data_IF_432710030285
#
_entry.id   IF_432710030285
#
_cell.length_a   1.000
_cell.length_b   1.000
_cell.length_c   1.000
_cell.angle_alpha   90.00
_cell.angle_beta   90.00
_cell.angle_gamma   90.00
#
_symmetry.space_group_name_H-M   'P 1'
#
loop_
_entity.id
_entity.type
_entity.pdbx_description
1 polymer ?
#
# COMPACT_ATOMS: atom_id res chain seq x y z
N UNK A 1 -24.07 -14.58 7.15
CA UNK A 1 -23.68 -13.76 6.76
C UNK A 1 -22.40 -14.33 5.56
N UNK A 2 -21.67 -13.75 4.61
CA UNK A 2 -20.31 -13.89 4.12
C UNK A 2 -19.52 -13.52 5.24
N UNK A 3 -18.61 -14.02 5.32
CA UNK A 3 -17.50 -13.53 6.26
C UNK A 3 -16.90 -12.55 5.30
N UNK A 4 -16.50 -11.18 5.55
CA UNK A 4 -15.79 -10.39 5.06
C UNK A 4 -14.78 -10.39 4.74
N UNK A 5 -14.13 -11.01 6.07
CA UNK A 5 -12.30 -11.19 6.52
C UNK A 5 -12.27 -12.50 6.10
N UNK A 6 -10.91 -12.40 5.12
CA UNK A 6 -9.88 -13.95 5.23
C UNK A 6 -8.95 -13.72 6.21
N UNK A 7 -9.05 -14.81 7.41
CA UNK A 7 -8.17 -14.46 8.04
C UNK A 7 -7.22 -15.20 7.77
N UNK A 8 -5.68 -14.82 7.90
CA UNK A 8 -4.47 -14.93 7.32
C UNK A 8 -3.84 -15.55 8.43
N UNK A 9 -3.65 -14.45 9.12
CA UNK A 9 -3.09 -15.03 10.81
C UNK A 9 -3.76 -14.52 11.97
N UNK A 10 -3.30 -15.05 13.53
CA UNK A 10 -4.09 -14.98 14.65
C UNK A 10 -4.09 -13.27 14.42
N UNK A 11 -3.48 -12.66 14.49
CA UNK A 11 -3.09 -10.94 14.09
C UNK A 11 -3.45 -10.01 12.80
N UNK A 12 -3.46 -11.34 11.73
CA UNK A 12 -3.31 -10.63 10.31
C UNK A 12 -5.10 -10.80 9.88
N UNK A 13 -5.79 -9.77 8.54
CA UNK A 13 -6.54 -10.45 7.92
C UNK A 13 -6.52 -9.42 7.04
N UNK A 14 -7.18 -10.02 5.97
CA UNK A 14 -7.53 -9.50 4.61
C UNK A 14 -9.12 -9.04 4.48
N UNK A 15 -9.49 -8.31 4.20
CA UNK A 15 -10.69 -7.12 3.62
C UNK A 15 -10.20 -6.93 1.99
N UNK A 16 -11.55 -7.70 1.38
CA UNK A 16 -11.27 -7.63 -0.49
C UNK A 16 -12.07 -6.05 -0.58
N UNK A 17 -11.68 -5.60 -1.12
CA UNK A 17 -12.33 -4.12 -1.21
C UNK A 17 -11.58 -3.06 -3.02
N UNK A 18 -11.46 -1.98 -3.22
CA UNK A 18 -10.90 -1.56 -4.08
C UNK A 18 -9.06 -2.40 -4.72
N UNK A 19 -9.10 -2.43 -3.50
CA UNK A 19 -7.77 -3.46 -3.52
C UNK A 19 -7.58 -4.39 -2.03
N UNK A 20 -7.01 -5.27 -2.10
CA UNK A 20 -6.65 -5.68 -1.06
C UNK A 20 -6.29 -4.75 0.35
N UNK A 21 -6.88 -4.93 1.17
CA UNK A 21 -6.69 -3.76 2.57
C UNK A 21 -6.22 -4.88 3.56
N UNK A 22 -4.93 -4.88 4.42
CA UNK A 22 -4.82 -5.65 5.43
C UNK A 22 -4.71 -5.16 6.61
N UNK A 23 -5.43 -6.04 8.03
CA UNK A 23 -5.83 -5.36 8.69
C UNK A 23 -4.99 -5.84 10.00
N UNK A 24 -3.91 -5.39 10.58
CA UNK A 24 -2.71 -5.89 11.48
C UNK A 24 -3.71 -5.29 13.32
N UNK A 25 -3.64 -6.37 13.76
CA UNK A 25 -4.64 -6.43 14.68
C UNK A 25 -3.65 -6.64 16.27
N UNK A 26 -3.80 -5.49 17.21
CA UNK A 26 -3.72 -5.51 18.59
C UNK A 26 -4.59 -5.55 19.68
N UNK A 27 -5.16 -6.99 20.20
CA UNK A 27 -6.36 -6.16 21.37
C UNK A 27 -7.34 -6.03 20.22
N UNK A 28 -8.04 -4.52 20.66
CA UNK A 28 -9.42 -3.96 20.22
C UNK A 28 -8.93 -3.34 19.15
N UNK A 29 -7.54 -2.56 18.85
CA UNK A 29 -7.19 -1.91 17.74
C UNK A 29 -6.35 -2.56 16.59
N UNK A 30 -6.16 -1.48 15.98
CA UNK A 30 -5.41 -1.98 14.28
C UNK A 30 -4.93 -1.19 13.44
N UNK A 31 -4.30 -1.64 12.65
CA UNK A 31 -3.81 -0.48 11.76
C UNK A 31 -4.13 -1.83 9.94
N UNK A 32 -4.11 -0.58 9.60
CA UNK A 32 -4.09 -0.94 7.95
C UNK A 32 -3.41 -0.43 6.90
N UNK A 33 -2.66 -1.77 6.00
CA UNK A 33 -1.76 -1.55 4.67
C UNK A 33 -2.99 -0.98 3.92
N UNK A 34 -2.75 0.17 3.31
CA UNK A 34 -3.95 0.43 2.11
C UNK A 34 -5.01 1.14 2.78
N UNK A 35 -6.09 1.23 2.06
CA UNK A 35 -6.80 1.65 2.73
C UNK A 35 -8.77 1.49 1.88
N UNK A 36 -8.12 1.22 0.58
CA UNK A 36 -9.18 1.04 -0.40
C UNK A 36 -10.16 1.79 -0.56
N UNK A 37 -11.37 1.56 -0.32
CA UNK A 37 -12.80 2.78 -0.48
C UNK A 37 -13.18 3.09 0.88
N UNK A 38 -12.47 2.59 2.06
CA UNK A 38 -12.99 2.54 3.27
C UNK A 38 -13.86 1.92 3.82
N UNK A 39 -14.33 0.90 3.25
CA UNK A 39 -15.81 -0.02 3.15
C UNK A 39 -15.15 -0.85 4.69
N UNK A 40 -13.88 -1.32 4.78
CA UNK A 40 -13.35 -2.07 6.14
C UNK A 40 -14.05 -1.27 7.25
N UNK A 41 -14.33 0.01 7.41
CA UNK A 41 -14.66 0.57 8.70
C UNK A 41 -15.69 -0.07 9.41
N UNK A 42 -16.57 -0.56 8.10
CA UNK A 42 -17.88 -1.09 8.35
C UNK A 42 -18.18 -2.39 9.02
N UNK A 43 -16.93 -3.46 8.98
CA UNK A 43 -16.84 -4.55 9.25
C UNK A 43 -15.74 -4.75 10.46
N UNK A 44 -15.09 -4.00 10.70
CA UNK A 44 -14.48 -3.97 12.25
C UNK A 44 -14.46 -4.65 13.01
N UNK A 45 -16.15 -4.70 13.72
CA UNK A 45 -16.53 -5.45 15.14
C UNK A 45 -16.19 -6.86 14.51
N UNK A 46 -16.47 -7.52 13.15
CA UNK A 46 -16.54 -8.69 13.10
C UNK A 46 -15.32 -9.41 13.48
N UNK A 47 -13.83 -8.94 13.48
CA UNK A 47 -12.52 -9.04 13.93
C UNK A 47 -12.32 -8.65 15.51
N UNK A 48 -13.44 -7.99 16.04
CA UNK A 48 -13.00 -7.59 17.34
C UNK A 48 -12.64 -6.04 17.09
N UNK A 49 -12.09 -5.28 16.32
CA UNK A 49 -11.61 -4.10 16.08
C UNK A 49 -12.67 -2.89 16.40
N UNK A 50 -12.32 -1.99 17.55
CA UNK A 50 -12.91 -0.84 17.33
C UNK A 50 -12.40 0.57 17.25
N UNK A 51 -11.08 0.32 16.58
CA UNK A 51 -10.87 1.29 16.44
C UNK A 51 -9.06 1.28 15.39
N UNK A 52 -8.93 2.03 14.41
CA UNK A 52 -7.63 1.88 13.20
C UNK A 52 -7.13 2.97 13.89
N UNK A 53 -5.90 2.97 14.19
CA UNK A 53 -4.90 3.79 14.98
C UNK A 53 -3.99 4.53 13.25
N UNK A 54 -3.61 3.53 12.30
CA UNK A 54 -3.28 4.28 11.72
C UNK A 54 -3.61 3.20 9.97
N UNK A 55 -3.26 3.86 8.99
CA UNK A 55 -3.74 3.46 7.41
C UNK A 55 -1.84 3.65 7.42
N UNK A 56 -0.96 2.85 6.56
CA UNK A 56 -0.09 2.60 6.21
C UNK A 56 0.11 2.24 4.57
N UNK A 57 0.71 3.15 4.23
CA UNK A 57 0.40 2.85 2.41
C UNK A 57 1.91 2.59 1.92
N UNK A 58 1.65 1.55 0.68
CA UNK A 58 2.50 0.94 -0.39
C UNK A 58 2.60 2.09 -1.11
N UNK A 59 1.85 2.40 -1.78
CA UNK A 59 2.06 3.53 -2.63
C UNK A 59 0.40 4.49 -3.29
N UNK A 60 0.78 5.26 -3.85
CA UNK A 60 0.09 6.95 -3.62
C UNK A 60 -1.52 6.34 -4.87
N UNK A 61 -1.62 5.55 -5.40
CA UNK A 61 -2.39 5.45 -6.06
C UNK A 61 -4.40 5.38 -5.73
N UNK A 62 -5.25 6.00 -6.20
CA UNK A 62 -6.52 6.57 -5.43
C UNK A 62 -7.10 5.26 -4.94
N UNK A 63 -7.03 4.07 -5.51
CA UNK A 63 -7.76 3.41 -5.39
C UNK A 63 -7.45 2.22 -3.81
N UNK A 64 -6.15 2.79 -3.34
CA UNK A 64 -5.53 2.44 -2.38
C UNK A 64 -5.58 3.53 -1.19
N UNK A 65 -5.94 4.67 -1.40
CA UNK A 65 -5.81 5.64 -0.46
C UNK A 65 -7.52 6.40 -0.54
N UNK A 66 -8.41 6.04 -1.45
CA UNK A 66 -9.35 6.65 -1.44
C UNK A 66 -10.22 6.77 0.03
N UNK A 67 -10.47 5.72 0.33
CA UNK A 67 -10.64 5.36 2.38
C UNK A 67 -10.00 6.42 3.37
N UNK A 68 -8.93 7.03 3.05
CA UNK A 68 -8.33 7.76 3.79
C UNK A 68 -9.08 8.99 4.40
N UNK A 69 -9.79 9.72 4.08
CA UNK A 69 -10.95 10.58 4.43
C UNK A 69 -11.81 10.55 5.46
N UNK A 70 -12.34 9.30 5.42
CA UNK A 70 -13.03 8.36 6.62
C UNK A 70 -12.27 7.56 7.54
N UNK A 71 -10.92 7.04 7.35
CA UNK A 71 -10.21 6.72 8.36
C UNK A 71 -9.64 7.96 9.48
N UNK A 72 -9.58 9.38 8.75
CA UNK A 72 -8.81 10.68 9.57
C UNK A 72 -9.82 10.73 10.13
N UNK A 73 -11.89 10.61 9.70
CA UNK A 73 -12.70 11.22 10.61
C UNK A 73 -12.72 10.36 12.05
N UNK A 74 -12.56 9.00 11.95
CA UNK A 74 -12.17 8.19 12.67
C UNK A 74 -11.00 8.44 13.79
N UNK A 75 -10.10 9.37 13.24
CA UNK A 75 -9.08 9.87 14.50
C UNK A 75 -7.76 8.63 14.21
N UNK A 76 -7.69 8.14 12.30
CA UNK A 76 -6.27 7.20 12.04
C UNK A 76 -5.41 8.45 11.72
N UNK A 77 -4.16 7.94 11.61
CA UNK A 77 -2.94 8.80 11.17
C UNK A 77 -2.82 8.56 9.75
N UNK A 78 -1.95 8.70 8.87
CA UNK A 78 -1.72 8.55 7.55
C UNK A 78 0.10 8.60 7.51
N UNK A 79 0.37 7.69 7.44
CA UNK A 79 1.87 7.01 7.03
C UNK A 79 2.09 6.69 5.33
N UNK A 80 2.78 7.69 4.59
CA UNK A 80 2.91 7.11 3.44
C UNK A 80 4.37 7.36 2.61
N UNK A 81 4.88 6.84 2.02
CA UNK A 81 6.53 6.46 1.27
C UNK A 81 6.70 7.76 1.05
N UNK A 82 7.83 8.02 1.34
CA UNK A 82 8.81 9.23 1.35
C UNK A 82 8.39 10.01 0.05
N UNK A 83 8.84 8.75 -1.09
CA UNK A 83 8.95 9.70 -2.32
C UNK A 83 8.05 9.97 -3.14
N UNK A 84 6.36 9.23 -2.46
CA UNK A 84 5.03 9.76 -3.10
C UNK A 84 4.57 10.58 -2.22
N UNK A 85 4.70 11.24 -0.82
CA UNK A 85 4.24 11.92 0.06
C UNK A 85 3.63 13.50 -1.14
N UNK A 86 4.11 14.02 -1.53
CA UNK A 86 3.39 15.18 -2.37
C UNK A 86 1.80 14.44 -3.27
N UNK A 87 2.01 13.20 -3.54
CA UNK A 87 1.07 12.62 -4.39
C UNK A 87 -0.02 12.25 -3.30
N UNK A 88 0.39 12.72 -1.62
CA UNK A 88 -1.16 12.81 -0.90
C UNK A 88 -1.07 14.04 -0.08
N UNK A 89 -0.07 14.19 -0.02
CA UNK A 89 -0.40 15.76 1.20
C UNK A 89 -0.49 17.37 0.29
N UNK A 90 0.50 17.24 -0.82
CA UNK A 90 0.47 18.31 -2.23
C UNK A 90 -0.60 18.41 -3.13
N UNK A 91 -1.08 17.09 -3.30
CA UNK A 91 -1.38 16.36 -4.32
C UNK A 91 -2.51 17.74 -5.06
N UNK A 92 -2.98 18.02 -4.85
CA UNK A 92 -3.67 19.35 -5.52
C UNK A 92 -2.85 20.22 -6.16
N UNK A 93 -1.56 20.43 -5.70
CA UNK A 93 -0.40 21.56 -6.27
C UNK A 93 -0.04 20.71 -7.16
N UNK A 94 0.14 19.36 -7.27
CA UNK A 94 0.94 18.09 -8.49
C UNK A 94 0.01 18.54 -8.79
N UNK A 95 -1.55 18.62 -9.19
CA UNK A 95 -2.72 18.69 -10.21
C UNK A 95 -2.62 19.85 -10.81
N UNK A 96 -2.42 21.14 -10.30
CA UNK A 96 -2.12 22.49 -10.38
C UNK A 96 -1.14 22.90 -11.67
N UNK A 97 0.09 22.09 -11.04
CA UNK A 97 1.56 21.81 -12.22
C UNK A 97 0.88 20.83 -12.97
N UNK A 98 0.44 19.96 -13.45
CA UNK A 98 0.34 18.70 -13.89
C UNK A 98 0.05 19.01 -15.66
N UNK A 99 1.64 18.87 -16.43
CA UNK A 99 1.41 18.85 -17.94
C UNK A 99 0.42 18.06 -18.70
N UNK A 100 -0.89 18.35 -19.02
CA UNK A 100 -1.87 17.93 -20.05
C UNK A 100 -1.60 17.69 -21.32
N UNK A 101 -0.50 18.83 -21.93
CA UNK A 101 -0.61 19.24 -23.62
C UNK A 101 0.66 18.30 -23.79
N UNK A 102 0.67 17.73 -24.88
CA UNK A 102 1.84 16.95 -25.67
C UNK A 102 3.13 16.27 -24.08
N UNK A 103 2.45 15.29 -23.55
CA UNK A 103 2.92 14.84 -22.68
C UNK A 103 3.39 13.23 -22.56
N UNK A 104 4.62 12.84 -22.64
CA UNK A 104 5.50 11.89 -22.92
C UNK A 104 5.95 11.01 -21.26
N UNK A 105 5.50 11.73 -20.57
CA UNK A 105 5.69 11.06 -19.18
C UNK A 105 4.37 10.52 -18.72
N UNK A 106 4.24 9.08 -18.84
CA UNK A 106 3.49 7.75 -18.89
C UNK A 106 3.24 7.43 -16.67
N UNK A 107 4.67 8.04 -16.45
CA UNK A 107 4.37 7.70 -15.02
C UNK A 107 2.28 7.54 -14.24
N UNK A 108 2.20 6.49 -13.69
CA UNK A 108 0.79 6.75 -13.21
C UNK A 108 0.46 7.11 -12.44
N UNK A 109 1.01 8.80 -12.09
CA UNK A 109 0.45 9.84 -11.31
C UNK A 109 -0.35 10.52 -11.70
N UNK A 110 -1.12 9.55 -12.91
CA UNK A 110 -3.15 10.01 -13.11
C UNK A 110 -3.97 9.20 -12.27
N UNK A 111 -3.29 8.49 -11.49
CA UNK A 111 -4.39 7.94 -10.52
C UNK A 111 -4.03 8.47 -9.32
N UNK A 112 -3.05 9.20 -9.13
CA UNK A 112 -3.51 10.33 -7.67
C UNK A 112 -5.08 10.33 -7.37
N UNK A 113 -5.05 10.80 -5.73
CA UNK A 113 -6.10 11.17 -5.32
C UNK A 113 -6.15 12.76 -6.37
N UNK A 114 -7.23 12.84 -5.94
CA UNK A 114 -7.90 14.48 -6.44
C UNK A 114 -7.68 15.64 -5.11
N UNK A 115 -7.53 15.01 -3.86
CA UNK A 115 -7.60 16.52 -2.79
C UNK A 115 -6.15 16.06 -1.76
N UNK A 116 -5.79 17.13 -0.99
CA UNK A 116 -4.89 16.57 -0.13
C UNK A 116 -5.35 15.95 0.80
N UNK A 117 -4.52 14.85 1.30
CA UNK A 117 -4.89 14.19 2.69
C UNK A 117 -3.75 14.13 3.37
N UNK A 118 -4.29 14.62 5.07
CA UNK A 118 -3.26 15.01 5.83
C UNK A 118 -2.08 13.86 6.41
N UNK A 119 -0.55 14.04 6.38
CA UNK A 119 0.30 12.77 6.72
C UNK A 119 0.62 13.37 8.02
N UNK A 120 0.14 11.97 8.36
CA UNK A 120 1.32 12.60 10.01
C UNK A 120 2.45 11.57 10.49
N UNK A 121 2.95 10.70 9.20
CA UNK A 121 4.17 9.96 9.26
C UNK A 121 4.67 9.81 7.67
N UNK A 122 6.09 9.87 7.62
CA UNK A 122 6.72 9.21 6.40
C UNK A 122 7.44 8.25 6.80
N UNK A 123 7.60 7.62 5.36
CA UNK A 123 7.84 6.17 5.56
C UNK A 123 9.38 5.80 4.76
N UNK A 124 10.17 6.22 5.16
CA UNK A 124 11.18 6.33 5.04
C UNK A 124 12.16 5.24 4.35
N UNK A 125 12.87 4.83 3.48
CA UNK A 125 13.53 3.84 2.76
C UNK A 125 14.32 3.15 3.62
N UNK A 126 14.47 1.66 4.13
CA UNK A 126 15.11 1.06 5.42
C UNK A 126 15.41 1.09 6.86
N UNK A 127 14.08 1.99 6.75
CA UNK A 127 13.78 2.38 8.25
C UNK A 127 12.81 1.32 8.52
N UNK A 128 12.12 1.87 9.59
CA UNK A 128 10.74 0.95 10.30
C UNK A 128 9.57 2.19 10.69
N UNK A 129 8.78 1.50 10.79
CA UNK A 129 7.37 1.85 11.01
C UNK A 129 7.17 1.21 11.97
N UNK A 130 6.73 2.02 13.41
CA UNK A 130 6.41 0.74 14.85
C UNK A 130 5.09 1.55 15.22
N UNK A 131 4.23 0.24 15.39
CA UNK A 131 3.16 0.23 16.26
C UNK A 131 2.92 -0.74 16.93
N UNK A 132 2.83 -0.04 17.96
CA UNK A 132 2.72 -1.43 19.63
C UNK A 132 4.20 -2.42 19.59
N UNK A 133 3.81 -3.40 19.55
CA UNK A 133 5.13 -4.92 18.97
C UNK A 133 5.00 -5.09 17.87
N UNK A 134 4.36 -4.57 16.76
CA UNK A 134 4.25 -4.52 15.50
C UNK A 134 5.37 -3.53 14.94
N UNK A 135 6.40 -3.85 14.06
CA UNK A 135 7.75 -3.39 13.61
C UNK A 135 7.55 -3.66 12.11
N UNK A 136 7.30 -2.71 11.01
CA UNK A 136 7.60 -2.93 9.45
C UNK A 136 8.49 -1.98 8.74
N UNK A 137 9.72 -3.26 8.59
CA UNK A 137 10.48 -2.75 7.68
C UNK A 137 9.90 -2.29 6.65
N UNK A 138 10.59 -0.95 5.96
CA UNK A 138 9.94 -0.89 4.98
C UNK A 138 11.60 -1.31 3.80
N UNK A 139 11.00 -1.34 3.03
CA UNK A 139 11.53 -2.32 1.98
C UNK A 139 11.53 -1.21 0.60
N UNK A 140 12.36 -0.34 -0.61
CA UNK A 140 12.11 0.12 -1.55
C UNK A 140 11.73 -0.77 -2.55
N UNK A 141 10.33 -0.89 -3.16
CA UNK A 141 9.75 -1.34 -4.08
C UNK A 141 9.27 -0.70 -5.35
N UNK A 142 10.23 0.11 -5.99
CA UNK A 142 9.95 1.03 -7.10
C UNK A 142 9.62 0.03 -8.05
N UNK A 143 8.91 0.52 -8.73
CA UNK A 143 8.48 -0.53 -10.03
C UNK A 143 6.80 0.32 -10.99
N UNK A 144 5.63 -0.39 -9.99
CA UNK A 144 4.54 0.12 -10.20
C UNK A 144 4.20 1.08 -9.78
N UNK A 145 4.77 1.76 -9.32
CA UNK A 145 4.79 3.51 -9.25
C UNK A 145 6.54 4.12 -8.70
N UNK A 146 6.86 4.91 -9.24
CA UNK A 146 7.95 5.33 -9.04
C UNK A 146 8.91 5.46 -7.71
N UNK A 147 7.91 5.69 -6.72
CA UNK A 147 8.30 5.63 -5.06
C UNK A 147 7.46 4.68 -4.19
N UNK A 148 6.58 3.30 -4.86
CA UNK A 148 6.64 2.48 -3.66
C UNK A 148 6.95 1.52 -3.30
N UNK A 149 6.32 1.22 -2.17
CA UNK A 149 7.27 0.64 -0.83
C UNK A 149 6.47 -0.83 -0.84
N UNK A 150 7.54 -2.05 -0.39
CA UNK A 150 6.69 -3.49 0.32
C UNK A 150 7.28 -3.20 1.88
N UNK A 151 5.92 -3.33 2.66
CA UNK A 151 6.24 -3.87 4.00
C UNK A 151 6.59 -4.87 4.82
N UNK A 152 7.57 -5.35 5.17
CA UNK A 152 7.95 -6.49 5.78
C UNK A 152 7.78 -6.80 7.74
N UNK A 153 6.86 -7.09 7.91
CA UNK A 153 6.75 -7.61 9.51
C UNK A 153 6.86 -8.88 9.59
N UNK A 154 6.98 -9.19 10.78
CA UNK A 154 7.13 -10.65 11.58
C UNK A 154 5.77 -10.35 12.62
N UNK A 155 4.69 -11.37 12.05
CA UNK A 155 3.18 -11.60 12.71
C UNK A 155 3.04 -13.16 12.77
N UNK A 156 2.66 -13.43 14.06
CA UNK A 156 2.39 -14.68 14.51
C UNK A 156 3.65 -15.49 13.92
N UNK A 157 4.77 -15.49 14.04
CA UNK A 157 5.93 -16.26 13.48
C UNK A 157 6.17 -16.36 12.16
N UNK A 158 5.36 -15.88 11.84
CA UNK A 158 5.52 -15.91 9.99
C UNK A 158 6.39 -14.24 9.47
N UNK A 159 6.69 -14.33 8.80
CA UNK A 159 7.73 -13.15 7.62
C UNK A 159 6.67 -12.99 6.62
N UNK A 160 5.99 -11.90 6.41
CA UNK A 160 4.67 -11.36 5.81
C UNK A 160 5.74 -10.14 5.26
N UNK A 161 5.07 -9.90 3.71
CA UNK A 161 5.88 -8.74 2.73
C UNK A 161 4.52 -8.35 2.36
N UNK A 162 3.69 -6.87 3.02
CA UNK A 162 2.89 -6.49 1.99
C UNK A 162 3.36 -5.91 0.92
N UNK A 163 3.52 -6.05 -0.57
CA UNK A 163 4.14 -5.92 -1.88
C UNK A 163 3.35 -4.54 -2.74
N UNK A 164 2.49 -4.60 -2.22
CA UNK A 164 1.26 -3.16 -3.27
C UNK A 164 1.72 -4.10 -3.92
N UNK A 165 1.50 -3.69 -5.43
CA UNK A 165 1.09 -4.00 -6.60
C UNK A 165 3.08 -4.59 -7.10
N UNK A 166 3.81 -4.72 -6.40
CA UNK A 166 4.87 -5.31 -7.12
C UNK A 166 5.02 -6.28 -7.84
N UNK A 167 4.09 -7.20 -7.11
CA UNK A 167 4.09 -9.08 -7.76
C UNK A 167 2.99 -9.61 -7.69
N UNK A 168 2.18 -10.19 -8.50
CA UNK A 168 1.27 -10.99 -8.62
C UNK A 168 1.39 -12.07 -8.99
N UNK A 169 0.40 -12.99 -8.92
CA UNK A 169 0.56 -14.36 -8.71
C UNK A 169 0.76 -15.32 -10.04
N UNK A 170 1.42 -15.89 -10.19
CA UNK A 170 1.89 -16.69 -11.34
C UNK A 170 2.86 -15.90 -12.11
N UNK A 171 3.67 -15.30 -11.62
CA UNK A 171 5.08 -14.22 -12.46
C UNK A 171 4.33 -13.06 -13.32
N UNK A 172 2.87 -12.47 -13.01
CA UNK A 172 2.44 -11.30 -13.14
C UNK A 172 2.75 -10.43 -13.01
N UNK A 173 2.57 -9.30 -13.82
CA UNK A 173 2.31 -7.77 -13.32
C UNK A 173 0.87 -7.76 -12.79
N UNK A 174 0.04 -6.37 -12.15
CA UNK A 174 -1.21 -6.20 -12.09
C UNK A 174 -1.09 -5.39 -13.28
N UNK A 175 -0.46 -4.40 -13.79
CA UNK A 175 -0.81 -3.55 -14.57
C UNK A 175 0.51 -3.58 -15.59
N UNK A 176 0.26 -3.55 -16.59
CA UNK A 176 1.80 -3.71 -17.82
C UNK A 176 2.36 -2.45 -17.98
N UNK A 177 1.05 -1.71 -17.95
CA UNK A 177 0.82 -0.16 -18.41
C UNK A 177 2.01 0.99 -17.54
N UNK A 178 2.03 0.16 -16.46
CA UNK A 178 2.37 0.91 -15.12
C UNK A 178 3.82 0.58 -15.42
N UNK A 179 4.50 -0.11 -15.70
CA UNK A 179 6.22 -0.10 -16.27
C UNK A 179 6.86 0.92 -17.44
N UNK A 180 6.00 1.80 -18.01
CA UNK A 180 6.28 2.91 -18.81
C UNK A 180 6.45 4.09 -18.46
N UNK A 181 7.34 4.25 -18.11
CA UNK A 181 7.44 5.90 -17.18
C UNK A 181 7.89 6.91 -18.58
N UNK A 182 8.28 6.93 -19.07
CA UNK A 182 8.04 7.40 -20.62
C UNK A 182 7.33 7.17 -21.88
N UNK A 183 6.72 7.62 -22.63
CA UNK A 183 6.41 6.40 -23.95
C UNK A 183 7.28 6.03 -24.89
N UNK A 184 7.21 4.65 -24.70
CA UNK A 184 7.91 3.66 -25.68
C UNK A 184 8.74 3.24 -24.66
N UNK A 185 8.99 3.47 -23.49
CA UNK A 185 10.07 3.02 -22.36
C UNK A 185 9.21 1.85 -21.62
N UNK A 186 10.14 0.91 -20.82
CA UNK A 186 9.61 -0.16 -20.05
C UNK A 186 10.44 -0.19 -19.17
N UNK A 187 10.98 1.12 -18.50
CA UNK A 187 12.07 0.72 -17.39
C UNK A 187 11.74 0.45 -16.16
N UNK A 188 10.17 0.79 -15.95
CA UNK A 188 9.64 0.29 -14.85
C UNK A 188 9.97 -1.43 -14.79
N UNK A 189 9.95 -2.53 -15.49
CA UNK A 189 10.30 -3.95 -15.85
C UNK A 189 11.73 -3.95 -15.07
N UNK A 190 12.66 -3.19 -15.59
CA UNK A 190 14.39 -3.39 -15.03
C UNK A 190 13.67 -2.69 -13.28
N UNK A 191 13.07 -1.51 -12.97
CA UNK A 191 13.28 -1.63 -11.39
C UNK A 191 12.55 -2.40 -10.28
N UNK A 192 11.20 -3.12 -11.21
CA UNK A 192 10.32 -4.14 -10.97
C UNK A 192 11.35 -5.60 -10.18
N UNK A 193 12.21 -5.52 -11.70
CA UNK A 193 13.16 -6.97 -11.66
C UNK A 193 14.17 -6.14 -10.25
N UNK A 194 14.40 -5.20 -9.82
CA UNK A 194 15.76 -4.84 -8.74
C UNK A 194 14.83 -5.17 -7.65
N UNK A 195 13.76 -4.77 -7.30
CA UNK A 195 12.83 -4.48 -6.12
C UNK A 195 12.60 -5.93 -5.83
N UNK A 196 12.25 -6.83 -6.64
CA UNK A 196 12.05 -8.19 -6.61
C UNK A 196 12.95 -8.95 -5.75
N UNK A 197 14.50 -8.66 -6.48
CA UNK A 197 15.46 -9.38 -5.86
C UNK A 197 15.83 -8.75 -4.69
N UNK A 198 15.61 -7.55 -4.73
CA UNK A 198 15.93 -6.95 -2.90
C UNK A 198 14.69 -7.55 -2.03
N UNK A 199 13.60 -7.73 -2.49
CA UNK A 199 12.74 -8.28 -1.67
C UNK A 199 12.83 -9.42 -1.13
N UNK A 200 13.74 -10.69 -2.33
CA UNK A 200 13.64 -11.83 -1.87
C UNK A 200 14.83 -12.29 -0.90
N UNK A 201 15.78 -11.44 -1.32
CA UNK A 201 16.93 -11.37 0.26
C UNK A 201 16.24 -10.88 2.04
N UNK A 202 14.86 -10.71 1.60
CA UNK A 202 14.13 -10.80 2.96
C UNK A 202 13.60 -12.33 3.47
N UNK A 203 13.27 -12.85 2.28
CA UNK A 203 12.87 -14.35 2.60
C UNK A 203 11.54 -14.47 3.75
N UNK A 204 10.50 -13.35 2.68
CA UNK A 204 9.20 -13.49 3.62
C UNK A 204 8.67 -15.38 3.37
N UNK A 205 7.73 -15.27 3.73
CA UNK A 205 6.89 -16.81 3.69
C UNK A 205 5.69 -16.54 2.99
N UNK A 206 5.45 -15.23 3.32
CA UNK A 206 4.03 -14.94 2.62
C UNK A 206 3.52 -13.60 1.74
N UNK A 207 3.13 -13.14 0.50
CA UNK A 207 3.57 -11.93 0.05
C UNK A 207 2.07 -11.88 -0.21
N UNK A 208 1.90 -10.43 -0.15
CA UNK A 208 0.57 -9.98 -0.02
C UNK A 208 0.15 -8.50 -0.65
N UNK A 209 -0.12 -8.76 -2.30
CA UNK A 209 -0.26 -7.73 -2.61
C UNK A 209 -1.79 -6.74 -3.03
N UNK A 210 -1.89 -5.54 -3.68
CA UNK A 210 -2.79 -4.93 -3.17
C UNK A 210 -4.27 -5.40 -4.11
N UNK A 211 -2.93 -6.07 -5.10
CA UNK A 211 -4.57 -6.66 -6.41
C UNK A 211 -3.78 -8.40 -6.10
N UNK A 212 -4.76 -9.05 -6.83
CA UNK A 212 -4.58 -10.24 -6.61
C UNK A 212 -4.79 -11.17 -5.51
N UNK A 213 -4.39 -12.79 -5.23
CA UNK A 213 -4.47 -13.41 -4.22
C UNK A 213 -3.36 -13.71 -3.71
N UNK A 214 -3.59 -14.20 -2.22
CA UNK A 214 -2.46 -14.38 -1.53
C UNK A 214 -1.20 -15.43 -2.23
N UNK A 215 0.18 -14.68 -1.83
CA UNK A 215 0.96 -15.91 -2.91
C UNK A 215 1.71 -16.04 -1.41
N UNK A 216 2.11 -17.95 -1.58
CA UNK A 216 2.80 -18.78 -0.79
C UNK A 216 4.53 -18.73 -1.51
#
# INVERSE_FOLDING_TARGET
>A
MADNFTKITEHLYKFCDTCNVYVIKDGDRGILIDAGSGKVLDYLDQIGISRIDWVVHTHHHRDQCWGDYKLIEKGAGIAVPEYERYLFEEVEEFWNHRRIYDNYNDRNTFFSIGKNIPVKAILQDYEAFTWHNHKLEIVPAKGHTMGSIALVAEIDGKKIAFTGDLIYEGGKLYQLHAMEYSYGDMIGLLFTHQSIRKLAFKAPNLFLPSHGPIIE
#
